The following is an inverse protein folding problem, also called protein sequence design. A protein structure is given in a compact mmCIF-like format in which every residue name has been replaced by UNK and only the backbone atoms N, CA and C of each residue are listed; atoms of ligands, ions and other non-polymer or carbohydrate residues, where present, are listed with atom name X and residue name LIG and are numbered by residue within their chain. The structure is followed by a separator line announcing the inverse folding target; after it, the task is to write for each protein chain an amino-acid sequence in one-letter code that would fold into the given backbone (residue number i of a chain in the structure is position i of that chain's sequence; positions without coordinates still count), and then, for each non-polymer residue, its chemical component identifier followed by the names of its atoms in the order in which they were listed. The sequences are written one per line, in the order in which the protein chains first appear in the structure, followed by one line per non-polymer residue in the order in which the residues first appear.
data_IF_893078263286
#
_entry.id   IF_893078263286
#
_cell.length_a   1.000
_cell.length_b   1.000
_cell.length_c   1.000
_cell.angle_alpha   90.00
_cell.angle_beta   90.00
_cell.angle_gamma   90.00
#
_symmetry.space_group_name_H-M   'P 1'
#
loop_
_entity.id
_entity.type
_entity.pdbx_description
1 polymer ?
#
# COMPACT_ATOMS: atom_id res chain seq x y z
N UNK A 1 15.47 9.82 -6.53
CA UNK A 1 15.89 8.43 -6.21
C UNK A 1 16.66 8.23 -7.25
N UNK A 2 18.08 8.36 -6.22
CA UNK A 2 19.33 7.92 -7.61
C UNK A 2 20.13 6.86 -7.42
N UNK A 3 19.53 6.43 -8.68
CA UNK A 3 20.26 5.02 -8.94
C UNK A 3 21.31 4.84 -9.67
N UNK A 4 22.41 3.82 -9.67
CA UNK A 4 23.54 3.50 -9.87
C UNK A 4 23.15 2.03 -10.77
N UNK A 5 23.30 2.18 -12.17
CA UNK A 5 23.49 1.04 -13.05
C UNK A 5 24.53 0.72 -13.17
N UNK A 6 25.27 -0.87 -13.19
CA UNK A 6 26.38 -1.27 -13.97
C UNK A 6 26.14 -2.07 -14.33
N UNK A 7 25.82 -2.07 -16.05
CA UNK A 7 26.32 -3.29 -16.89
C UNK A 7 27.69 -3.81 -17.30
N UNK A 8 28.03 -4.57 -16.76
CA UNK A 8 29.28 -5.09 -17.13
C UNK A 8 29.11 -5.14 -18.34
N UNK A 9 29.76 -5.00 -19.56
CA UNK A 9 30.07 -5.49 -20.85
C UNK A 9 31.58 -6.73 -20.12
N UNK A 10 31.22 -7.58 -21.05
CA UNK A 10 32.12 -9.00 -20.88
C UNK A 10 33.52 -8.95 -21.05
N UNK A 11 33.52 -7.98 -21.70
CA UNK A 11 35.62 -7.87 -22.18
C UNK A 11 36.24 -7.11 -20.78
N UNK A 12 35.62 -6.51 -20.21
CA UNK A 12 36.01 -5.20 -19.18
C UNK A 12 37.42 -5.64 -17.60
N UNK A 13 36.75 -7.05 -18.13
CA UNK A 13 37.56 -7.99 -16.71
C UNK A 13 36.73 -7.64 -15.78
N UNK A 14 35.59 -7.59 -15.37
CA UNK A 14 35.51 -6.85 -14.41
C UNK A 14 33.99 -8.38 -13.93
N UNK A 15 35.05 -8.93 -12.76
CA UNK A 15 34.46 -10.27 -12.66
C UNK A 15 34.60 -10.35 -11.03
N UNK A 16 33.87 -10.90 -10.05
CA UNK A 16 34.35 -11.62 -8.56
C UNK A 16 34.06 -9.99 -7.83
N UNK A 17 35.18 -10.48 -6.94
CA UNK A 17 35.59 -9.22 -5.86
C UNK A 17 36.09 -8.33 -6.32
N UNK A 18 36.61 -8.53 -7.47
CA UNK A 18 37.26 -7.25 -8.54
C UNK A 18 35.80 -6.40 -8.62
N UNK A 19 34.98 -7.01 -9.61
CA UNK A 19 33.66 -6.32 -9.75
C UNK A 19 33.59 -5.68 -8.67
N UNK A 20 33.03 -6.21 -7.65
CA UNK A 20 32.28 -5.48 -6.13
C UNK A 20 33.26 -4.18 -5.78
N UNK A 21 34.46 -4.45 -6.09
CA UNK A 21 35.43 -3.32 -5.41
C UNK A 21 35.50 -2.21 -6.45
N UNK A 22 35.29 -2.70 -7.94
CA UNK A 22 34.96 -1.58 -9.01
C UNK A 22 33.75 -0.67 -8.62
N UNK A 23 32.82 -1.18 -8.69
CA UNK A 23 31.37 -0.89 -8.21
C UNK A 23 31.29 0.28 -7.36
N UNK A 24 31.54 -0.50 -6.20
CA UNK A 24 31.69 0.32 -4.56
C UNK A 24 32.40 1.75 -4.36
N UNK A 25 34.06 1.80 -5.61
CA UNK A 25 34.45 2.86 -5.86
C UNK A 25 33.58 3.95 -6.89
N UNK A 26 32.43 3.61 -7.44
CA UNK A 26 31.61 4.43 -8.73
C UNK A 26 30.19 4.87 -7.38
N UNK A 27 30.13 4.26 -6.53
CA UNK A 27 28.80 4.66 -5.44
C UNK A 27 28.54 5.67 -4.79
N UNK A 28 27.74 6.26 -4.62
CA UNK A 28 28.18 7.84 -4.37
C UNK A 28 26.57 7.96 -3.01
N UNK A 29 26.55 8.20 -1.83
CA UNK A 29 25.87 8.15 -0.20
C UNK A 29 24.53 7.74 -1.11
N UNK A 30 23.78 8.81 -1.87
CA UNK A 30 22.40 8.97 -2.75
C UNK A 30 22.06 7.85 -3.00
N UNK A 31 22.54 6.78 -3.47
CA UNK A 31 21.97 5.98 -3.94
C UNK A 31 21.45 5.02 -3.44
N UNK A 32 20.35 4.89 -4.09
CA UNK A 32 18.81 4.49 -3.09
C UNK A 32 18.33 3.11 -3.94
N UNK A 33 18.76 2.73 -5.08
CA UNK A 33 18.72 1.63 -6.04
C UNK A 33 20.13 1.37 -6.39
N UNK A 34 19.98 0.05 -6.19
CA UNK A 34 21.74 -0.76 -6.15
C UNK A 34 20.93 -1.78 -8.06
N UNK A 35 22.01 -1.29 -9.07
CA UNK A 35 21.34 -2.21 -9.97
C UNK A 35 23.12 -2.73 -10.90
N UNK A 36 23.11 -3.91 -10.69
CA UNK A 36 24.27 -4.90 -11.34
C UNK A 36 23.83 -5.61 -12.42
N UNK A 37 24.26 -5.62 -13.53
CA UNK A 37 23.94 -6.58 -14.13
C UNK A 37 25.71 -7.55 -14.67
N UNK A 38 25.94 -8.94 -15.27
CA UNK A 38 27.15 -9.33 -15.91
C UNK A 38 27.62 -10.00 -14.30
N UNK A 39 28.81 -11.22 -15.07
CA UNK A 39 28.88 -12.42 -14.07
C UNK A 39 29.69 -11.69 -12.74
N UNK A 40 29.07 -11.25 -12.15
CA UNK A 40 29.54 -11.26 -10.14
C UNK A 40 30.39 -12.32 -9.49
N UNK A 41 29.37 -12.99 -9.81
CA UNK A 41 29.50 -14.53 -8.55
C UNK A 41 29.44 -14.27 -7.20
N UNK A 42 29.38 -15.66 -6.59
CA UNK A 42 29.10 -14.70 -5.32
C UNK A 42 30.16 -14.55 -4.49
N UNK A 43 31.24 -14.40 -4.72
CA UNK A 43 32.58 -14.13 -4.20
C UNK A 43 32.39 -12.57 -4.26
N UNK A 44 31.88 -12.24 -5.47
CA UNK A 44 31.60 -10.91 -5.77
C UNK A 44 29.98 -10.31 -5.29
N UNK A 45 29.53 -10.79 -5.13
CA UNK A 45 28.24 -10.59 -4.11
C UNK A 45 28.59 -10.80 -2.52
N UNK A 46 29.40 -11.45 -2.26
CA UNK A 46 29.17 -11.35 -1.12
C UNK A 46 30.78 -10.45 -0.54
N UNK A 47 31.43 -10.25 -1.26
CA UNK A 47 32.21 -9.09 -0.79
C UNK A 47 31.78 -7.69 -1.02
N UNK A 48 30.12 -7.86 -2.17
CA UNK A 48 29.67 -6.22 -2.22
C UNK A 48 28.76 -5.95 -0.86
N UNK A 49 27.83 -7.07 -0.56
CA UNK A 49 27.40 -6.73 0.76
C UNK A 49 28.02 -7.00 1.72
N UNK A 50 28.89 -7.30 2.25
CA UNK A 50 29.87 -7.32 3.19
C UNK A 50 30.31 -6.21 3.29
N UNK A 51 30.89 -5.78 2.04
CA UNK A 51 31.22 -3.83 2.15
C UNK A 51 30.06 -2.90 1.94
N UNK A 52 28.83 -3.13 1.89
CA UNK A 52 27.71 -2.56 2.23
C UNK A 52 27.52 -2.29 3.70
N UNK A 53 27.89 -3.75 4.43
CA UNK A 53 26.87 -3.58 5.43
C UNK A 53 28.27 -3.16 6.84
N UNK A 54 29.00 -3.09 6.76
CA UNK A 54 30.66 -2.85 7.62
C UNK A 54 29.87 -1.28 8.26
N UNK A 55 29.68 -1.35 9.46
CA UNK A 55 29.77 0.19 10.40
C UNK A 55 30.44 1.16 9.88
N UNK A 56 31.97 0.81 9.16
CA UNK A 56 32.26 2.38 8.78
C UNK A 56 32.44 2.39 7.53
N UNK A 57 31.53 1.52 6.74
CA UNK A 57 31.16 1.86 5.41
C UNK A 57 30.91 3.13 5.25
N UNK A 58 31.35 4.23 3.91
CA UNK A 58 31.18 5.22 4.18
C UNK A 58 29.85 5.23 2.94
N UNK A 59 29.37 4.82 2.68
CA UNK A 59 27.80 4.66 1.93
C UNK A 59 27.04 4.08 2.82
N UNK A 60 27.13 3.70 4.07
CA UNK A 60 26.14 3.73 4.80
C UNK A 60 24.81 2.54 4.92
N UNK A 61 24.42 2.00 5.25
CA UNK A 61 23.42 0.60 5.40
C UNK A 61 22.04 1.13 5.19
N UNK A 62 21.98 2.38 5.23
CA UNK A 62 20.66 3.05 5.16
C UNK A 62 20.09 3.57 4.41
N UNK A 63 20.50 3.73 2.81
CA UNK A 63 19.93 4.41 1.67
C UNK A 63 19.16 3.25 0.99
N UNK A 64 20.00 2.12 0.60
CA UNK A 64 19.72 0.90 -0.22
C UNK A 64 18.22 0.65 0.08
N UNK A 65 17.52 1.02 -1.00
CA UNK A 65 15.82 0.54 -0.86
C UNK A 65 15.40 -0.55 -2.09
N UNK A 66 16.36 -0.28 -2.92
CA UNK A 66 15.96 -1.48 -4.05
C UNK A 66 17.28 -2.32 -4.25
N UNK A 67 17.15 -3.26 -4.85
CA UNK A 67 18.66 -4.91 -5.12
C UNK A 67 18.01 -5.43 -6.82
N UNK A 68 18.95 -5.21 -7.63
CA UNK A 68 18.57 -5.51 -8.49
C UNK A 68 20.13 -6.48 -9.12
N UNK A 69 20.29 -7.66 -9.31
CA UNK A 69 21.44 -8.53 -9.44
C UNK A 69 21.26 -9.69 -10.63
N UNK A 70 20.98 -8.74 -11.73
CA UNK A 70 20.17 -10.25 -12.91
C UNK A 70 21.29 -10.55 -13.65
N UNK A 71 21.33 -11.95 -13.88
CA UNK A 71 22.42 -12.53 -14.78
C UNK A 71 23.94 -12.86 -14.04
N UNK A 72 23.94 -12.66 -13.24
CA UNK A 72 25.61 -12.25 -12.13
C UNK A 72 25.90 -13.59 -11.74
N UNK A 73 25.81 -14.71 -12.10
CA UNK A 73 26.17 -16.34 -11.55
C UNK A 73 25.75 -16.68 -10.41
N UNK A 74 24.66 -15.92 -9.62
CA UNK A 74 25.10 -16.19 -8.18
C UNK A 74 24.01 -17.67 -7.63
N UNK A 75 24.54 -18.18 -6.52
CA UNK A 75 23.77 -19.21 -5.94
C UNK A 75 23.29 -18.50 -4.66
N UNK A 76 23.02 -19.99 -4.08
CA UNK A 76 22.33 -19.69 -2.66
C UNK A 76 23.24 -19.06 -1.88
N UNK A 77 24.64 -19.45 -2.00
CA UNK A 77 25.45 -18.72 -1.29
C UNK A 77 25.20 -17.02 -1.53
N UNK A 78 25.64 -16.30 -2.59
CA UNK A 78 24.94 -14.95 -2.88
C UNK A 78 23.81 -14.33 -2.62
N UNK A 79 22.75 -15.34 -2.75
CA UNK A 79 21.40 -15.04 -2.13
C UNK A 79 21.56 -14.91 -0.73
N UNK A 80 21.76 -15.64 0.10
CA UNK A 80 22.04 -15.48 1.66
C UNK A 80 23.00 -14.38 1.79
N UNK A 81 24.00 -13.47 1.48
CA UNK A 81 24.62 -12.92 1.69
C UNK A 81 23.25 -11.39 1.33
N UNK A 82 23.08 -11.10 0.13
CA UNK A 82 21.77 -10.05 -0.52
C UNK A 82 21.10 -9.96 0.86
N UNK A 83 20.36 -11.25 1.25
CA UNK A 83 19.15 -11.28 2.08
C UNK A 83 19.84 -11.44 3.78
N UNK A 84 21.19 -11.72 4.15
CA UNK A 84 21.39 -10.93 5.57
C UNK A 84 22.05 -9.55 5.55
N UNK A 85 22.15 -9.33 4.48
CA UNK A 85 22.19 -7.56 3.93
C UNK A 85 20.69 -6.58 4.48
N UNK A 86 19.75 -7.70 3.93
CA UNK A 86 18.10 -7.22 3.92
C UNK A 86 17.30 -6.96 5.34
N UNK A 87 18.12 -8.35 6.19
CA UNK A 87 17.71 -8.71 6.96
C UNK A 87 18.34 -7.25 8.17
N UNK A 88 19.60 -7.09 7.75
CA UNK A 88 20.42 -5.58 8.75
C UNK A 88 19.57 -4.65 8.25
N UNK A 89 19.57 -4.04 7.23
CA UNK A 89 19.06 -2.96 6.18
C UNK A 89 17.22 -2.71 6.36
N UNK A 90 16.79 -2.43 6.42
CA UNK A 90 15.08 -2.68 6.78
C UNK A 90 14.68 -1.71 5.95
N UNK A 91 15.48 -0.44 4.98
CA UNK A 91 14.53 0.37 4.21
C UNK A 91 14.99 -0.39 2.65
N UNK A 92 15.66 -1.86 2.16
CA UNK A 92 15.35 -2.61 1.42
C UNK A 92 13.99 -3.42 1.40
N UNK A 93 12.88 -3.20 0.41
CA UNK A 93 11.89 -3.67 0.24
C UNK A 93 12.25 -4.12 -1.03
N UNK A 94 12.46 -4.16 -2.19
CA UNK A 94 12.84 -4.86 -3.40
C UNK A 94 13.89 -5.70 -3.87
N UNK A 95 14.17 -6.83 -3.98
CA UNK A 95 14.68 -7.98 -3.97
C UNK A 95 14.72 -8.05 -5.85
N UNK A 96 15.36 -8.16 -6.83
CA UNK A 96 15.45 -8.99 -8.25
C UNK A 96 16.73 -9.67 -8.70
N UNK A 97 16.51 -11.03 -8.94
CA UNK A 97 17.37 -11.30 -8.89
C UNK A 97 17.49 -12.78 -10.07
N UNK A 98 16.44 -11.92 -10.81
CA UNK A 98 16.35 -12.98 -12.00
C UNK A 98 17.56 -13.07 -13.00
N UNK A 99 17.61 -14.69 -13.50
CA UNK A 99 18.75 -15.83 -14.00
C UNK A 99 20.10 -15.48 -13.40
N UNK A 100 19.40 -16.25 -12.59
CA UNK A 100 21.09 -16.68 -12.16
C UNK A 100 20.94 -18.09 -11.31
N UNK A 101 21.91 -18.49 -10.99
CA UNK A 101 21.98 -19.66 -10.27
C UNK A 101 21.82 -20.74 -8.93
N UNK A 102 20.23 -20.09 -8.84
CA UNK A 102 19.87 -20.05 -7.37
C UNK A 102 18.97 -21.40 -7.38
N UNK A 103 19.01 -22.47 -5.93
CA UNK A 103 18.34 -23.52 -6.09
C UNK A 103 17.14 -23.67 -4.76
N UNK A 104 17.73 -22.71 -3.76
CA UNK A 104 16.73 -22.70 -2.43
C UNK A 104 17.28 -23.79 -1.26
N UNK A 105 18.08 -24.56 -1.58
CA UNK A 105 18.40 -25.91 -0.85
C UNK A 105 18.66 -25.54 0.43
N UNK A 106 18.64 -23.90 0.63
CA UNK A 106 19.19 -23.86 2.02
C UNK A 106 18.43 -23.24 3.22
N UNK A 107 17.65 -23.92 3.95
CA UNK A 107 16.35 -23.46 4.44
C UNK A 107 17.07 -22.15 5.80
N UNK A 108 18.29 -21.34 5.55
CA UNK A 108 18.62 -20.10 6.04
C UNK A 108 17.94 -19.13 5.26
N UNK A 109 17.31 -19.17 3.52
CA UNK A 109 16.95 -18.29 3.49
C UNK A 109 15.64 -18.06 3.72
N UNK A 110 14.81 -19.02 3.75
CA UNK A 110 13.58 -18.84 4.06
C UNK A 110 13.43 -17.85 5.81
N UNK A 111 14.78 -18.05 6.41
CA UNK A 111 14.63 -17.46 7.88
C UNK A 111 15.36 -15.76 7.24
N UNK A 112 16.24 -15.81 6.86
CA UNK A 112 16.56 -14.35 6.40
C UNK A 112 15.61 -13.28 5.80
N UNK A 113 14.40 -14.11 5.07
CA UNK A 113 13.42 -13.44 4.39
C UNK A 113 12.79 -13.36 5.59
N UNK A 114 12.34 -13.94 6.66
CA UNK A 114 11.12 -14.24 7.31
C UNK A 114 11.77 -12.80 8.30
N UNK A 115 13.12 -12.48 8.66
CA UNK A 115 13.59 -11.55 8.73
C UNK A 115 13.82 -10.18 8.94
N UNK A 116 13.39 -9.96 6.93
CA UNK A 116 13.59 -8.92 6.18
C UNK A 116 12.08 -8.44 6.36
N UNK A 117 12.53 -6.84 5.54
CA UNK A 117 11.32 -6.11 5.14
C UNK A 117 11.11 -5.85 3.51
N UNK A 118 11.67 -7.26 2.83
CA UNK A 118 11.00 -7.65 1.66
C UNK A 118 10.23 -7.47 1.34
N UNK A 119 9.26 -6.65 0.45
CA UNK A 119 8.24 -6.59 -0.01
C UNK A 119 8.00 -7.05 -1.36
N UNK A 120 9.00 -7.48 -1.84
CA UNK A 120 8.83 -7.50 -3.19
C UNK A 120 10.45 -8.72 -3.99
N UNK A 121 9.98 -9.87 -3.73
CA UNK A 121 11.09 -10.77 -4.28
C UNK A 121 10.81 -11.01 -5.21
N UNK A 122 11.68 -11.29 -6.85
CA UNK A 122 11.75 -12.40 -7.95
C UNK A 122 13.35 -13.00 -7.98
N UNK A 123 12.58 -14.42 -8.18
CA UNK A 123 13.50 -15.23 -8.36
C UNK A 123 13.51 -15.66 -9.82
N UNK A 124 12.86 -15.58 -10.58
CA UNK A 124 11.89 -16.25 -12.21
C UNK A 124 13.49 -16.48 -13.12
N UNK A 125 12.94 -17.33 -13.81
CA UNK A 125 14.58 -18.00 -14.55
C UNK A 125 15.75 -18.05 -13.49
N UNK A 126 15.67 -19.23 -12.61
CA UNK A 126 16.67 -19.63 -11.69
C UNK A 126 16.28 -21.14 -11.85
N UNK A 127 17.20 -22.22 -11.77
CA UNK A 127 16.91 -23.32 -11.74
C UNK A 127 17.08 -23.97 -9.93
N UNK A 128 15.71 -23.43 -9.65
CA UNK A 128 14.74 -23.87 -8.67
C UNK A 128 15.07 -25.20 -8.05
N UNK A 129 15.48 -26.09 -7.46
CA UNK A 129 15.26 -26.90 -6.85
C UNK A 129 13.72 -27.04 -6.15
N UNK A 130 13.55 -28.88 -6.48
CA UNK A 130 12.37 -29.00 -5.92
C UNK A 130 11.65 -29.46 -4.26
N UNK A 131 12.56 -29.72 -3.90
CA UNK A 131 12.97 -30.31 -2.62
C UNK A 131 13.04 -28.50 -1.80
N UNK A 132 14.45 -28.19 -2.32
CA UNK A 132 14.95 -26.65 -1.44
C UNK A 132 13.56 -25.67 -1.28
N UNK A 133 12.70 -25.71 -2.78
CA UNK A 133 11.55 -24.88 -2.66
C UNK A 133 10.36 -25.73 -1.72
N UNK A 134 10.32 -26.78 -1.61
CA UNK A 134 9.36 -27.40 -1.01
C UNK A 134 9.54 -27.42 0.62
N UNK A 135 10.86 -27.16 1.33
CA UNK A 135 11.33 -26.70 2.36
C UNK A 135 11.30 -25.15 2.41
N UNK A 136 11.33 -23.91 1.70
CA UNK A 136 11.26 -22.87 1.19
C UNK A 136 10.00 -22.51 1.70
N UNK A 137 8.96 -22.96 1.03
CA UNK A 137 7.65 -22.75 1.27
C UNK A 137 6.87 -23.15 2.41
N UNK A 138 7.85 -23.98 3.44
CA UNK A 138 7.04 -24.99 4.81
C UNK A 138 7.94 -23.46 5.55
N UNK A 139 8.86 -23.40 5.17
CA UNK A 139 9.62 -22.25 6.33
C UNK A 139 8.86 -20.66 6.38
N UNK A 140 8.69 -20.29 5.13
CA UNK A 140 8.19 -19.14 4.55
C UNK A 140 7.12 -18.52 5.06
N UNK A 141 7.21 -17.48 6.45
CA UNK A 141 6.30 -16.93 6.67
C UNK A 141 6.05 -15.26 6.99
N UNK A 142 7.33 -14.92 6.04
CA UNK A 142 7.97 -13.34 5.04
C UNK A 142 6.70 -12.29 5.49
N UNK A 143 6.49 -11.64 7.03
CA UNK A 143 4.60 -10.84 7.01
C UNK A 143 4.98 -9.39 6.16
N UNK A 144 6.35 -9.09 5.84
CA UNK A 144 6.70 -8.13 4.98
C UNK A 144 6.05 -8.40 3.35
N UNK A 145 5.81 -9.60 2.41
CA UNK A 145 6.30 -9.93 1.40
C UNK A 145 5.15 -9.74 0.45
N UNK A 146 5.01 -8.68 -0.22
CA UNK A 146 3.61 -8.48 -1.06
C UNK A 146 3.66 -8.92 -2.04
N UNK A 147 4.84 -9.56 -2.99
CA UNK A 147 4.88 -10.02 -4.18
C UNK A 147 6.31 -10.98 -4.39
N UNK A 148 5.71 -12.50 -4.35
CA UNK A 148 6.85 -13.07 -4.95
C UNK A 148 6.25 -13.66 -6.39
N UNK A 149 8.00 -13.59 -7.35
CA UNK A 149 8.20 -13.72 -8.52
C UNK A 149 9.02 -15.01 -8.47
N UNK A 150 8.54 -16.66 -9.46
CA UNK A 150 8.83 -18.07 -9.41
C UNK A 150 8.77 -18.11 -10.71
N UNK A 151 8.99 -17.32 -12.00
CA UNK A 151 8.38 -18.18 -13.78
C UNK A 151 9.70 -18.50 -13.97
N UNK A 152 9.10 -19.28 -15.24
CA UNK A 152 10.04 -20.01 -15.73
C UNK A 152 10.99 -20.31 -14.66
N UNK A 153 10.93 -20.73 -13.35
CA UNK A 153 11.75 -21.68 -12.80
C UNK A 153 12.06 -23.08 -12.23
N UNK A 154 11.18 -23.95 -13.67
CA UNK A 154 11.42 -25.25 -13.84
C UNK A 154 10.77 -26.22 -12.79
N UNK A 155 9.84 -25.46 -11.62
CA UNK A 155 9.54 -25.97 -10.56
C UNK A 155 8.38 -27.39 -11.53
N UNK A 156 9.05 -28.63 -10.56
CA UNK A 156 8.42 -29.52 -10.56
C UNK A 156 6.81 -29.75 -9.87
N UNK A 157 5.75 -30.55 -10.01
CA UNK A 157 4.52 -31.08 -9.64
C UNK A 157 4.90 -31.51 -8.09
N UNK A 158 5.58 -31.80 -7.34
CA UNK A 158 5.87 -32.16 -5.90
C UNK A 158 6.04 -31.05 -5.24
N UNK A 159 6.57 -30.07 -5.66
CA UNK A 159 6.71 -28.80 -4.83
C UNK A 159 5.00 -28.15 -4.81
N UNK A 160 3.73 -28.51 -5.47
CA UNK A 160 2.51 -28.27 -5.35
C UNK A 160 1.63 -28.04 -4.18
N UNK A 161 2.24 -28.82 -2.89
CA UNK A 161 1.46 -28.97 -1.64
C UNK A 161 1.97 -28.27 -0.77
N UNK A 162 3.47 -28.05 -0.90
CA UNK A 162 4.03 -26.98 -0.22
C UNK A 162 3.25 -25.38 -0.44
N UNK A 163 3.08 -25.26 -1.92
CA UNK A 163 2.68 -24.34 -2.55
C UNK A 163 1.61 -24.00 -1.81
N UNK A 164 0.48 -25.52 -2.03
CA UNK A 164 -1.13 -24.93 -1.74
C UNK A 164 -0.77 -24.81 -0.31
N UNK A 165 0.11 -25.81 0.77
CA UNK A 165 -0.37 -25.30 2.15
C UNK A 165 -0.08 -23.83 2.45
N UNK A 166 1.22 -23.36 1.72
CA UNK A 166 1.38 -21.87 1.73
C UNK A 166 0.58 -20.52 1.45
N UNK A 167 0.02 -21.12 0.82
CA UNK A 167 -1.28 -20.38 0.61
C UNK A 167 -2.55 -20.34 0.97
N UNK A 168 -3.09 -21.53 1.42
CA UNK A 168 -3.59 -21.90 2.67
C UNK A 168 -3.34 -21.23 3.83
N UNK A 169 -2.12 -20.62 4.52
CA UNK A 169 -1.98 -20.79 5.66
C UNK A 169 -1.79 -19.01 5.41
N UNK A 170 -2.11 -18.96 6.79
CA UNK A 170 -3.19 -17.21 7.51
C UNK A 170 -1.38 -16.41 7.47
N UNK A 171 -0.62 -17.08 7.36
CA UNK A 171 0.62 -16.29 7.17
C UNK A 171 0.69 -15.35 5.64
N UNK A 172 0.17 -16.33 4.78
CA UNK A 172 0.51 -15.58 3.50
C UNK A 172 -1.17 -13.97 3.34
N UNK A 173 -1.79 -14.03 4.21
CA UNK A 173 -2.69 -12.59 3.76
C UNK A 173 -1.79 -11.72 3.77
N UNK A 174 -0.37 -11.07 3.92
CA UNK A 174 -0.03 -10.52 3.32
C UNK A 174 0.44 -10.37 1.83
N UNK A 175 0.67 -11.39 1.01
CA UNK A 175 0.63 -11.79 -0.31
C UNK A 175 -0.49 -11.20 -1.06
N UNK A 176 0.04 -10.42 -2.04
CA UNK A 176 -1.13 -10.08 -3.33
C UNK A 176 -0.27 -10.77 -4.18
N UNK A 177 0.40 -10.46 -4.68
CA UNK A 177 1.18 -11.74 -5.93
C UNK A 177 1.75 -12.56 -5.78
N UNK A 178 1.29 -13.28 -6.09
CA UNK A 178 2.51 -14.92 -6.91
C UNK A 178 2.47 -15.10 -7.45
N UNK A 179 3.66 -15.41 -8.36
CA UNK A 179 4.23 -15.55 -10.54
C UNK A 179 4.53 -17.04 -10.30
N UNK A 180 4.39 -18.29 -10.40
CA UNK A 180 4.33 -19.50 -10.97
C UNK A 180 4.29 -20.05 -12.40
N UNK A 181 4.38 -18.56 -13.53
CA UNK A 181 3.98 -18.74 -14.78
C UNK A 181 5.05 -19.90 -15.78
N UNK A 182 4.76 -20.14 -16.45
CA UNK A 182 5.67 -21.39 -17.20
C UNK A 182 6.94 -22.01 -16.47
N UNK A 183 6.33 -23.11 -15.11
CA UNK A 183 6.75 -24.03 -14.26
C UNK A 183 6.25 -25.08 -15.54
N UNK A 184 6.86 -26.30 -15.94
CA UNK A 184 6.31 -26.64 -16.86
C UNK A 184 5.49 -28.38 -16.91
N UNK A 185 5.89 -28.49 -15.15
CA UNK A 185 5.46 -29.99 -14.95
C UNK A 185 4.16 -29.54 -14.18
N UNK A 186 3.33 -28.32 -14.22
CA UNK A 186 2.48 -28.04 -13.18
C UNK A 186 0.76 -29.48 -14.53
N UNK A 187 0.79 -29.91 -13.58
CA UNK A 187 -0.39 -30.85 -14.39
C UNK A 187 -2.06 -30.03 -13.82
N UNK A 188 -3.22 -30.65 -14.68
CA UNK A 188 -4.17 -30.22 -14.05
C UNK A 188 -4.98 -30.42 -12.82
N UNK A 189 -4.74 -32.00 -12.04
CA UNK A 189 -5.29 -31.65 -10.35
C UNK A 189 -4.11 -30.82 -9.90
N UNK A 190 -2.81 -30.95 -9.99
CA UNK A 190 -1.61 -29.96 -9.10
C UNK A 190 -2.27 -28.64 -9.36
N UNK A 191 -3.13 -27.62 -10.95
CA UNK A 191 -3.72 -26.50 -10.95
C UNK A 191 -4.76 -26.40 -10.39
N UNK A 192 -5.53 -27.42 -10.07
CA UNK A 192 -6.35 -27.50 -9.13
C UNK A 192 -6.53 -27.34 -8.09
N UNK A 193 -5.62 -28.34 -7.17
CA UNK A 193 -5.65 -28.12 -5.70
C UNK A 193 -5.18 -26.30 -5.29
N UNK A 194 -4.03 -25.61 -5.96
CA UNK A 194 -3.53 -24.42 -5.71
C UNK A 194 -4.38 -23.75 -5.45
N UNK A 195 -5.55 -23.80 -6.58
CA UNK A 195 -7.00 -23.23 -7.04
C UNK A 195 -8.04 -23.55 -5.59
N UNK A 196 -8.04 -23.98 -5.40
CA UNK A 196 -8.80 -25.07 -4.23
C UNK A 196 -8.04 -24.64 -3.05
N UNK A 197 -7.12 -24.28 -2.62
CA UNK A 197 -6.31 -23.45 -1.65
C UNK A 197 -6.55 -22.18 -1.72
N UNK A 198 -6.59 -21.35 -3.03
CA UNK A 198 -7.15 -19.63 -2.63
C UNK A 198 -9.05 -19.97 -2.85
N UNK A 199 -9.22 -20.78 -3.34
CA UNK A 199 -10.66 -21.04 -3.34
C UNK A 199 -11.16 -20.63 -1.93
N UNK A 200 -10.73 -21.98 -1.07
CA UNK A 200 -10.83 -22.15 0.57
C UNK A 200 -10.22 -21.21 1.43
N UNK A 201 -9.11 -20.56 1.37
CA UNK A 201 -8.70 -19.83 2.59
C UNK A 201 -8.04 -18.15 1.85
N UNK A 202 -7.49 -18.44 0.60
CA UNK A 202 -6.83 -17.49 0.52
C UNK A 202 -7.56 -16.00 -0.54
N UNK A 203 -7.96 -14.75 0.17
CA UNK A 203 -8.62 -13.82 -0.41
C UNK A 203 -7.50 -12.47 -0.34
N UNK A 204 -6.01 -12.71 -0.15
CA UNK A 204 -5.43 -11.42 -0.15
C UNK A 204 -4.85 -11.79 -2.05
N UNK A 205 -4.49 -13.00 -2.34
CA UNK A 205 -3.85 -13.08 -3.63
C UNK A 205 -4.82 -12.21 -4.99
N UNK A 206 -4.18 -11.39 -5.65
CA UNK A 206 -5.43 -10.38 -6.51
C UNK A 206 -4.82 -10.88 -8.10
N UNK A 207 -3.76 -11.17 -8.26
CA UNK A 207 -2.93 -11.78 -9.16
C UNK A 207 -3.43 -13.68 -9.92
N UNK A 208 -4.53 -13.91 -9.70
CA UNK A 208 -4.72 -15.63 -9.36
C UNK A 208 -4.37 -16.00 -10.80
N UNK A 209 -4.69 -15.69 -11.82
CA UNK A 209 -4.37 -15.49 -13.26
C UNK A 209 -2.68 -16.31 -13.45
N UNK A 210 -1.53 -15.23 -12.94
CA UNK A 210 -0.48 -15.80 -13.03
C UNK A 210 0.33 -16.37 -11.88
N UNK A 211 -0.67 -17.32 -11.46
CA UNK A 211 0.04 -18.77 -10.81
C UNK A 211 -0.39 -20.00 -11.23
N UNK A 212 -0.65 -20.23 -13.07
CA UNK A 212 -0.66 -20.66 -13.63
C UNK A 212 -0.04 -21.26 -14.88
N UNK A 213 0.04 -21.96 -15.22
CA UNK A 213 0.91 -22.14 -16.55
C UNK A 213 0.23 -21.36 -17.70
N UNK A 214 1.03 -20.88 -18.76
CA UNK A 214 0.76 -20.83 -19.94
C UNK A 214 -0.12 -21.28 -20.97
N UNK A 215 -0.50 -22.35 -20.67
CA UNK A 215 -1.22 -23.71 -21.67
C UNK A 215 -2.18 -24.24 -20.99
N UNK A 216 -2.54 -23.98 -19.58
CA UNK A 216 -3.50 -24.58 -19.15
C UNK A 216 -4.97 -25.07 -19.32
N UNK A 217 -5.73 -25.70 -19.14
CA UNK A 217 -7.05 -25.82 -19.95
C UNK A 217 -8.38 -24.62 -19.97
N UNK A 218 -8.14 -24.29 -20.45
CA UNK A 218 -9.42 -22.96 -20.66
C UNK A 218 -10.46 -23.13 -19.52
N UNK A 219 -10.87 -24.23 -18.81
CA UNK A 219 -11.66 -24.18 -17.71
C UNK A 219 -10.93 -23.35 -16.05
N UNK A 220 -9.68 -24.35 -16.14
CA UNK A 220 -9.08 -23.51 -15.11
C UNK A 220 -8.28 -22.51 -15.76
N UNK A 221 -8.65 -21.80 -16.48
CA UNK A 221 -7.77 -20.57 -16.95
C UNK A 221 -9.04 -19.61 -16.62
N UNK A 222 -10.53 -20.08 -17.02
CA UNK A 222 -11.36 -19.03 -16.08
C UNK A 222 -11.86 -19.56 -14.70
N UNK A 223 -11.78 -20.24 -14.23
CA UNK A 223 -11.77 -20.58 -12.79
C UNK A 223 -10.64 -19.18 -11.63
N UNK A 224 -9.56 -19.40 -12.61
CA UNK A 224 -8.73 -18.55 -12.01
C UNK A 224 -8.97 -16.70 -12.11
N UNK A 225 -9.66 -16.57 -13.53
CA UNK A 225 -10.38 -15.51 -13.42
C UNK A 225 -11.34 -14.93 -12.50
N UNK A 226 -12.10 -15.99 -12.33
CA UNK A 226 -13.61 -15.42 -11.31
C UNK A 226 -12.88 -15.74 -10.14
N UNK A 227 -11.80 -16.33 -9.68
CA UNK A 227 -10.88 -15.98 -8.49
C UNK A 227 -10.05 -14.72 -8.20
N UNK A 228 -9.96 -14.54 -9.01
CA UNK A 228 -8.62 -13.33 -9.11
C UNK A 228 -9.93 -11.92 -9.40
N UNK A 229 -11.60 -12.40 -9.72
CA UNK A 229 -12.40 -11.12 -9.93
C UNK A 229 -12.99 -11.19 -8.59
N UNK A 230 -12.99 -12.30 -7.53
CA UNK A 230 -13.67 -12.36 -6.36
C UNK A 230 -12.81 -12.09 -5.81
N UNK A 231 -11.69 -12.00 -5.85
CA UNK A 231 -10.04 -11.78 -4.47
C UNK A 231 -10.10 -9.84 -4.86
N UNK A 232 -10.03 -9.22 -6.63
CA UNK A 232 -10.00 -8.11 -6.18
C UNK A 232 -11.41 -7.41 -5.77
N UNK A 233 -12.86 -8.25 -6.09
CA UNK A 233 -14.10 -7.30 -5.32
C UNK A 233 -13.83 -7.16 -3.78
N UNK A 234 -13.57 -8.73 -3.29
CA UNK A 234 -13.22 -8.04 -1.77
C UNK A 234 -12.24 -7.64 -1.04
N UNK A 235 -10.77 -7.09 -1.70
CA UNK A 235 -9.91 -6.13 -1.95
C UNK A 235 -10.42 -5.00 -1.93
N UNK A 236 -10.97 -4.75 -3.05
CA UNK A 236 -11.96 -3.40 -3.25
C UNK A 236 -12.38 -3.25 -2.38
N UNK A 237 -13.55 -4.25 -1.71
CA UNK A 237 -14.60 -4.03 -0.56
C UNK A 237 -13.44 -3.58 0.64
N UNK A 238 -12.56 -3.94 0.93
CA UNK A 238 -11.76 -4.05 2.14
C UNK A 238 -10.94 -2.67 2.04
N UNK A 239 -10.08 -2.18 1.47
CA UNK A 239 -9.60 -0.86 0.90
C UNK A 239 -11.14 0.40 0.93
N UNK A 240 -11.83 -0.15 0.32
CA UNK A 240 -13.33 0.01 1.01
C UNK A 240 -13.79 0.55 2.33
N UNK A 241 -13.60 -0.60 2.58
CA UNK A 241 -13.28 -0.57 4.35
C UNK A 241 -12.16 0.17 5.52
N UNK A 242 -11.79 1.17 4.53
CA UNK A 242 -11.01 2.48 5.62
C UNK A 242 -11.19 3.98 5.54
N UNK A 243 -11.87 4.11 4.36
CA UNK A 243 -11.60 5.81 3.72
C UNK A 243 -13.59 6.39 4.90
N UNK A 244 -14.55 5.72 4.65
CA UNK A 244 -15.42 6.79 4.90
C UNK A 244 -15.54 6.93 6.29
N UNK A 245 -15.16 5.74 7.41
CA UNK A 245 -15.13 6.29 8.70
C UNK A 245 -13.46 6.47 9.65
N UNK A 246 -12.78 6.15 8.50
CA UNK A 246 -11.27 6.72 8.49
C UNK A 246 -11.79 8.57 8.56
N UNK A 247 -13.14 8.75 7.67
CA UNK A 247 -13.55 10.03 7.80
C UNK A 247 -14.52 10.18 9.00
N UNK A 248 -15.26 9.35 9.26
CA UNK A 248 -16.52 9.58 10.67
C UNK A 248 -15.18 9.27 11.89
N UNK A 249 -13.86 9.33 12.19
CA UNK A 249 -13.00 9.44 13.28
C UNK A 249 -12.37 10.92 12.82
N UNK A 250 -12.44 11.27 11.57
CA UNK A 250 -11.84 12.61 11.34
C UNK A 250 -13.03 13.72 11.68
N UNK A 251 -14.10 13.41 11.68
CA UNK A 251 -15.56 13.82 11.61
C UNK A 251 -15.24 14.07 13.72
N UNK A 252 -15.08 12.83 14.23
CA UNK A 252 -15.38 12.87 15.88
C UNK A 252 -14.06 13.34 16.86
N UNK A 253 -12.65 13.63 15.96
CA UNK A 253 -11.74 14.17 16.09
C UNK A 253 -12.03 15.78 16.42
N UNK A 254 -12.02 16.43 14.83
CA UNK A 254 -12.34 17.55 14.80
C UNK A 254 -13.28 18.11 15.36
N UNK A 255 -14.69 17.58 15.16
CA UNK A 255 -15.75 18.00 16.08
C UNK A 255 -15.15 17.86 17.35
N UNK A 256 -14.42 17.32 18.11
CA UNK A 256 -13.62 17.52 19.22
C UNK A 256 -12.20 18.59 19.33
N UNK A 257 -12.14 19.42 17.95
CA UNK A 257 -11.21 20.68 18.85
C UNK A 257 -12.17 21.70 19.84
N UNK A 258 -11.48 21.66 21.08
CA UNK A 258 -12.26 22.32 22.23
C UNK A 258 -12.78 23.73 21.33
N UNK A 259 -13.75 23.99 21.63
CA UNK A 259 -14.07 25.46 21.88
C UNK A 259 -13.06 25.82 22.54
N UNK A 260 -11.98 27.33 22.56
CA UNK A 260 -11.08 27.45 23.52
C UNK A 260 -12.04 28.25 24.05
N UNK A 261 -12.19 28.24 25.43
CA UNK A 261 -13.12 29.00 26.69
C UNK A 261 -12.36 30.14 26.37
N UNK A 262 -13.04 31.31 25.55
CA UNK A 262 -12.87 32.42 25.32
C UNK A 262 -12.51 33.50 27.29
N UNK A 263 -11.18 33.62 27.12
CA UNK A 263 -10.84 33.35 28.58
C UNK A 263 -11.89 34.61 28.91
N UNK A 264 -12.55 35.21 29.49
CA UNK A 264 -13.20 36.50 29.34
C UNK A 264 -13.09 36.90 30.97
N UNK A 265 -12.21 38.22 30.96
CA UNK A 265 -12.52 38.96 32.45
C UNK A 265 -11.41 38.55 33.32
N UNK A 266 -10.30 38.75 33.50
CA UNK A 266 -9.58 39.06 34.78
C UNK A 266 -9.42 40.90 34.04
N UNK A 267 -10.64 41.28 34.00
CA UNK A 267 -10.64 43.02 34.40
C UNK A 267 -10.34 43.51 35.38
N UNK A 268 -9.55 43.73 35.59
CA UNK A 268 -8.90 43.93 37.49
C UNK A 268 -9.00 45.67 37.52
N UNK A 269 -10.43 46.07 37.04
CA UNK A 269 -10.95 47.42 37.24
C UNK A 269 -11.56 47.86 38.73
N UNK A 270 -10.49 48.74 39.22
CA UNK A 270 -11.11 49.35 40.87
C UNK A 270 -12.58 49.95 40.63
N UNK A 271 -13.01 49.57 42.19
CA UNK A 271 -14.22 50.42 43.22
C UNK A 271 -14.79 51.19 42.21
N UNK A 272 -16.23 51.45 42.61
CA UNK A 272 -17.21 52.40 43.20
C UNK A 272 -18.39 52.03 42.89
N UNK A 273 -19.29 51.67 44.39
CA UNK A 273 -20.72 52.00 44.42
C UNK A 273 -21.81 52.23 43.83
N UNK A 274 -23.00 52.14 44.87
CA UNK A 274 -24.02 53.23 44.52
C UNK A 274 -24.94 52.40 42.96
N UNK A 275 -25.94 51.22 44.03
CA UNK A 275 -27.30 51.09 44.53
C UNK A 275 -28.24 51.92 43.31
N UNK A 276 -29.16 50.96 42.66
CA UNK A 276 -30.46 51.09 42.25
C UNK A 276 -31.24 49.99 41.97
N UNK A 277 -32.64 49.56 42.14
CA UNK A 277 -34.14 49.06 41.80
C UNK A 277 -34.21 49.31 40.29
N UNK A 278 -35.13 48.21 40.32
CA UNK A 278 -36.45 47.83 39.48
C UNK A 278 -36.77 47.78 38.10
N UNK A 279 -37.63 46.07 38.45
CA UNK A 279 -38.75 45.99 37.26
C UNK A 279 -38.60 45.84 36.01
N UNK A 280 -39.50 45.06 35.44
CA UNK A 280 -40.30 44.26 34.73
C UNK A 280 -39.94 44.57 33.34
N UNK A 281 -40.82 43.29 32.68
CA UNK A 281 -40.82 42.59 31.15
C UNK A 281 -39.97 43.01 30.17
N UNK A 282 -40.15 42.03 28.99
CA UNK A 282 -40.71 40.95 28.86
C UNK A 282 -41.06 40.93 27.37
N UNK A 283 -40.18 39.80 26.19
CA UNK A 283 -40.77 39.43 24.93
C UNK A 283 -39.90 38.33 24.84
N UNK A 284 -40.62 37.48 24.43
CA UNK A 284 -40.62 37.25 22.51
C UNK A 284 -39.34 36.65 22.08
N UNK A 285 -38.76 35.61 21.82
CA UNK A 285 -37.88 35.88 20.83
C UNK A 285 -38.26 34.40 19.60
N UNK A 286 -37.95 35.13 18.85
CA UNK A 286 -38.56 34.27 17.70
C UNK A 286 -37.32 33.35 16.76
N UNK A 287 -37.61 32.67 15.79
CA UNK A 287 -36.80 31.65 15.33
C UNK A 287 -35.64 32.33 14.07
N UNK A 288 -34.32 31.95 14.31
CA UNK A 288 -33.52 32.14 12.92
C UNK A 288 -34.05 31.47 11.47
N UNK A 289 -33.94 32.82 10.33
CA UNK A 289 -34.75 32.09 8.97
C UNK A 289 -33.29 31.71 8.20
N UNK A 290 -33.22 30.55 8.02
CA UNK A 290 -32.33 30.64 7.14
C UNK A 290 -32.40 30.76 5.70
N UNK A 291 -31.29 32.04 5.61
CA UNK A 291 -31.31 32.65 4.47
C UNK A 291 -30.57 31.46 2.98
N UNK A 292 -31.28 31.49 2.37
CA UNK A 292 -31.42 30.86 0.91
C UNK A 292 -30.14 32.05 -0.17
N UNK A 293 -28.90 31.65 -0.30
CA UNK A 293 -28.28 32.14 -1.41
C UNK A 293 -27.78 31.62 -2.63
N UNK A 294 -28.69 31.26 -3.80
CA UNK A 294 -28.82 30.83 -5.00
C UNK A 294 -27.72 31.95 -5.70
N UNK A 295 -26.86 30.94 -6.29
CA UNK A 295 -26.31 31.78 -7.90
C UNK A 295 -26.12 30.40 -8.72
N UNK A 296 -26.62 31.25 -9.93
CA UNK A 296 -26.95 30.40 -11.19
C UNK A 296 -26.44 31.10 -12.54
N UNK A 297 -25.03 30.18 -12.88
CA UNK A 297 -24.86 30.33 -13.92
C UNK A 297 -24.61 28.81 -14.87
N UNK A 298 -24.91 29.14 -16.17
CA UNK A 298 -25.22 28.59 -16.83
C UNK A 298 -24.08 27.51 -17.84
N UNK A 299 -24.42 26.02 -18.32
CA UNK A 299 -23.35 25.38 -19.28
C UNK A 299 -24.07 26.39 -20.72
N UNK A 300 -22.94 26.58 -21.37
CA UNK A 300 -22.91 26.54 -22.77
C UNK A 300 -21.63 25.53 -23.04
N UNK A 301 -22.26 24.32 -24.32
CA UNK A 301 -21.19 23.01 -24.52
C UNK A 301 -21.61 23.02 -26.00
N UNK A 302 -20.60 23.01 -26.79
CA UNK A 302 -20.71 22.37 -28.25
C UNK A 302 -19.21 22.81 -28.67
N UNK A 303 -18.27 21.55 -29.07
CA UNK A 303 -18.60 20.91 -30.46
C UNK A 303 -17.54 21.97 -31.08
N UNK A 304 -17.03 21.11 -32.36
CA UNK A 304 -15.84 20.20 -32.46
C UNK A 304 -15.08 20.06 -33.61
N UNK A 305 -14.59 18.74 -33.62
CA UNK A 305 -13.62 18.97 -34.47
C UNK A 305 -11.60 19.52 -34.48
N UNK A 306 -11.07 19.06 -35.50
CA UNK A 306 -10.85 18.32 -36.64
C UNK A 306 -9.36 18.04 -36.91
N UNK A 307 -9.00 17.25 -37.46
CA UNK A 307 -7.94 16.93 -37.68
C UNK A 307 -7.00 18.09 -39.02
N UNK A 308 -5.60 18.39 -38.61
CA UNK A 308 -4.83 18.88 -39.87
C UNK A 308 -3.16 18.36 -39.60
N UNK A 309 -2.48 18.07 -40.61
CA UNK A 309 -0.96 17.73 -40.56
C UNK A 309 -0.20 19.03 -40.97
N UNK A 310 0.81 19.65 -40.85
CA UNK A 310 1.41 19.89 -41.21
C UNK A 310 2.97 20.15 -40.92
N UNK A 311 3.92 19.80 -41.91
CA UNK A 311 5.41 19.55 -41.55
C UNK A 311 6.51 20.58 -42.11
N UNK A 312 7.20 20.89 -41.32
CA UNK A 312 8.52 21.73 -41.73
C UNK A 312 9.67 21.39 -40.44
N UNK A 313 10.50 21.32 -41.47
CA UNK A 313 11.90 20.91 -40.75
C UNK A 313 12.89 22.29 -41.13
N UNK A 314 13.95 22.70 -41.31
CA UNK A 314 14.53 23.76 -40.19
C UNK A 314 15.40 24.76 -40.49
N UNK A 315 16.16 25.18 -39.75
CA UNK A 315 17.42 26.19 -39.64
C UNK A 315 17.77 26.48 -38.24
N UNK A 316 18.90 27.45 -38.59
CA UNK A 316 19.33 27.69 -36.83
C UNK A 316 19.95 28.99 -36.23
N UNK A 317 20.36 29.54 -35.19
CA UNK A 317 21.30 30.16 -35.45
C UNK A 317 21.66 31.19 -33.76
N UNK A 318 22.92 31.35 -33.63
CA UNK A 318 23.37 32.09 -32.24
C UNK A 318 23.24 32.22 -30.96
N UNK A 319 24.05 31.79 -30.08
CA UNK A 319 23.49 31.66 -29.15
C UNK A 319 23.82 32.62 -28.08
N UNK A 320 23.22 34.36 -28.46
CA UNK A 320 23.39 35.39 -27.74
C UNK A 320 22.63 36.30 -27.11
N UNK A 321 22.33 36.20 -25.73
CA UNK A 321 22.03 37.05 -24.56
C UNK A 321 21.86 37.00 -22.91
N UNK A 322 22.72 37.72 -22.66
CA UNK A 322 22.36 38.13 -21.57
C UNK A 322 21.89 37.54 -20.11
N UNK A 323 22.76 37.43 -19.50
CA UNK A 323 22.81 37.43 -17.91
C UNK A 323 21.41 38.39 -17.15
N UNK A 324 20.40 38.06 -16.38
CA UNK A 324 19.64 39.12 -15.36
C UNK A 324 19.94 38.58 -14.10
N UNK A 325 19.96 39.76 -13.48
CA UNK A 325 20.64 39.71 -11.86
C UNK A 325 19.21 39.33 -11.04
N UNK A 326 18.78 38.00 -10.49
CA UNK A 326 18.07 37.79 -9.72
C UNK A 326 18.19 37.91 -8.29
N UNK A 327 17.54 39.09 -7.38
CA UNK A 327 17.55 39.61 -6.15
C UNK A 327 16.69 38.60 -5.58
N UNK A 328 17.46 38.52 -4.45
CA UNK A 328 17.01 37.55 -3.25
C UNK A 328 15.61 37.82 -2.57
N UNK A 329 14.68 37.22 -2.46
CA UNK A 329 13.41 38.06 -2.12
C UNK A 329 12.01 37.28 -1.67
N UNK A 330 11.77 36.80 -0.62
CA UNK A 330 10.39 36.68 0.39
C UNK A 330 9.96 35.15 -0.82
N UNK A 331 10.66 33.91 0.19
CA UNK A 331 9.86 33.08 0.41
C UNK A 331 8.50 32.62 0.73
N UNK A 332 7.60 32.86 -0.34
CA UNK A 332 5.80 32.55 0.20
C UNK A 332 6.21 31.18 0.89
N UNK A 333 5.67 31.25 1.96
CA UNK A 333 6.21 29.24 2.44
C UNK A 333 4.44 29.14 2.23
N UNK A 334 4.66 28.29 1.03
CA UNK A 334 3.49 27.37 0.47
C UNK A 334 2.90 26.33 1.81
N UNK A 335 1.87 26.29 2.22
CA UNK A 335 1.04 25.89 3.78
C UNK A 335 0.97 24.47 2.90
N UNK A 336 1.86 23.54 3.51
CA UNK A 336 1.44 21.96 3.09
C UNK A 336 0.56 21.45 3.36
N UNK A 337 -0.11 20.59 2.27
CA UNK A 337 -1.49 20.23 2.68
C UNK A 337 -1.40 19.11 3.58
N UNK A 338 -2.89 19.71 4.21
CA UNK A 338 -3.08 18.62 5.56
C UNK A 338 -3.02 17.51 5.37
N UNK A 339 -2.28 16.80 6.20
CA UNK A 339 -1.61 15.37 6.21
C UNK A 339 -3.41 14.95 6.23
N UNK A 340 -3.21 13.66 5.74
CA UNK A 340 -4.19 12.98 5.82
C UNK A 340 -4.70 11.98 6.72
N UNK A 341 -6.10 12.14 7.62
CA UNK A 341 -5.90 11.93 8.93
C UNK A 341 -5.40 10.53 8.83
N UNK A 342 -4.86 9.63 9.44
CA UNK A 342 -4.60 8.09 9.48
C UNK A 342 -5.66 5.89 10.29
N UNK A 343 -6.74 5.17 10.09
CA UNK A 343 -8.14 4.35 10.94
C UNK A 343 -7.26 3.04 11.21
N UNK A 344 -6.92 2.20 10.41
CA UNK A 344 -6.49 1.27 10.65
C UNK A 344 -5.59 0.91 11.60
N UNK A 345 -4.47 2.41 11.86
CA UNK A 345 -4.17 2.66 13.52
C UNK A 345 -4.80 3.04 14.56
N UNK A 346 -6.07 3.68 14.50
CA UNK A 346 -6.50 3.96 15.59
C UNK A 346 -7.17 2.60 16.58
N UNK A 347 -7.15 2.89 17.61
CA UNK A 347 -7.63 1.84 18.54
C UNK A 347 -8.41 0.78 17.80
N UNK A 348 -8.34 -0.53 18.40
CA UNK A 348 -9.32 -1.19 17.40
C UNK A 348 -11.01 -0.78 17.71
N UNK A 349 -11.15 -0.41 18.97
CA UNK A 349 -12.35 0.21 20.05
C UNK A 349 -12.99 1.61 19.39
N UNK A 350 -11.90 2.35 18.80
CA UNK A 350 -12.52 3.82 18.28
C UNK A 350 -12.52 3.17 16.70
N UNK A 351 -12.20 2.08 15.85
CA UNK A 351 -12.55 1.37 14.58
C UNK A 351 -13.69 0.76 14.84
N UNK A 352 -13.50 0.05 15.96
CA UNK A 352 -15.78 -0.13 16.21
C UNK A 352 -16.16 0.63 16.80
N UNK A 353 -16.09 1.86 17.06
CA UNK A 353 -17.02 3.26 17.37
C UNK A 353 -17.25 3.18 15.83
N UNK A 354 -16.60 3.08 15.28
CA UNK A 354 -16.20 3.52 13.53
C UNK A 354 -16.44 2.15 12.77
N UNK A 355 -17.53 1.81 13.61
CA UNK A 355 -17.92 -0.21 12.76
C UNK A 355 -19.25 -0.04 13.98
N UNK A 356 -19.77 1.38 13.83
CA UNK A 356 -21.17 1.38 14.75
C UNK A 356 -21.74 3.17 14.56
N UNK A 357 -21.61 3.81 14.02
CA UNK A 357 -21.77 5.37 13.55
C UNK A 357 -22.50 5.26 12.35
N UNK A 358 -21.76 6.04 11.10
CA UNK A 358 -22.30 6.46 9.91
C UNK A 358 -22.85 5.63 8.77
N UNK A 359 -23.01 4.35 9.30
CA UNK A 359 -24.02 3.46 9.22
C UNK A 359 -24.93 2.62 10.02
N UNK A 360 -25.63 3.33 11.18
CA UNK A 360 -26.88 3.30 11.32
C UNK A 360 -27.39 1.70 11.77
N UNK A 361 -26.47 0.64 11.81
CA UNK A 361 -26.86 -0.44 12.63
C UNK A 361 -26.88 -0.45 14.20
N UNK A 362 -28.27 -0.24 14.94
CA UNK A 362 -27.36 -0.19 16.17
C UNK A 362 -27.25 -1.69 17.01
N UNK A 363 -27.29 -2.35 16.02
CA UNK A 363 -27.54 -4.42 16.31
C UNK A 363 -26.39 -4.82 15.74
N UNK A 364 -25.55 -4.35 15.03
CA UNK A 364 -24.13 -4.90 14.70
C UNK A 364 -23.39 -5.29 15.38
N UNK A 365 -23.33 -4.35 16.95
CA UNK A 365 -22.68 -5.03 18.18
C UNK A 365 -23.39 -5.38 18.99
N UNK A 366 -23.51 -6.47 19.90
CA UNK A 366 -23.94 -6.53 21.17
C UNK A 366 -23.81 -5.94 22.14
N UNK A 367 -24.50 -5.69 23.34
CA UNK A 367 -24.44 -4.54 24.53
C UNK A 367 -23.03 -4.73 24.95
N UNK A 368 -22.44 -5.79 25.17
CA UNK A 368 -21.78 -6.56 25.36
C UNK A 368 -20.31 -6.60 24.70
N UNK A 369 -20.70 -6.25 23.72
CA UNK A 369 -19.53 -5.34 22.79
C UNK A 369 -19.30 -4.20 23.05
N UNK A 370 -20.30 -3.75 22.85
CA UNK A 370 -20.63 -1.60 23.04
C UNK A 370 -19.98 -2.06 24.26
N UNK A 371 -20.34 -2.19 25.36
CA UNK A 371 -19.50 -2.13 26.84
C UNK A 371 -18.28 -2.16 26.73
N UNK A 372 -17.65 -3.01 25.79
CA UNK A 372 -15.95 -2.97 25.80
C UNK A 372 -15.35 -1.91 24.95
N UNK A 373 -16.17 -1.75 24.19
CA UNK A 373 -15.75 -0.36 22.94
C UNK A 373 -15.77 0.47 24.12
N UNK A 374 -16.69 1.28 24.52
CA UNK A 374 -16.89 1.85 25.29
C UNK A 374 -15.72 1.84 26.42
N UNK A 375 -15.57 1.11 27.25
CA UNK A 375 -14.25 1.13 28.47
C UNK A 375 -12.70 1.18 27.70
N UNK A 376 -12.40 0.62 26.58
CA UNK A 376 -11.47 0.54 26.10
C UNK A 376 -11.32 2.09 25.17
N UNK A 377 -12.32 2.96 24.80
CA UNK A 377 -12.25 4.24 23.93
C UNK A 377 -12.44 5.26 25.40
N UNK A 378 -12.56 4.91 26.38
CA UNK A 378 -12.86 5.51 27.47
C UNK A 378 -11.24 5.27 28.16
N UNK A 379 -10.45 4.55 28.29
CA UNK A 379 -9.04 4.75 28.50
C UNK A 379 -7.91 5.60 27.98
N UNK A 380 -7.22 6.05 28.35
CA UNK A 380 -6.94 7.66 27.37
C UNK A 380 -5.07 6.76 26.60
N UNK A 381 -4.95 5.49 27.47
CA UNK A 381 -3.96 4.83 27.26
C UNK A 381 -3.75 4.53 25.79
N UNK A 382 -4.62 3.31 25.51
CA UNK A 382 -5.51 2.87 24.56
C UNK A 382 -5.32 3.67 23.25
N UNK A 383 -5.92 5.24 23.53
CA UNK A 383 -6.10 6.42 22.21
C UNK A 383 -4.85 6.74 21.82
N UNK A 384 -3.59 7.00 23.28
CA UNK A 384 -2.25 7.14 22.98
C UNK A 384 -1.54 6.22 22.30
N UNK A 385 -1.52 4.77 22.56
CA UNK A 385 -0.85 4.01 21.83
C UNK A 385 -0.88 4.44 20.20
N UNK A 386 -2.07 4.21 19.99
CA UNK A 386 -2.55 4.18 18.70
C UNK A 386 -2.54 5.07 17.69
N UNK A 387 -2.89 6.46 18.57
CA UNK A 387 -2.37 7.93 17.79
C UNK A 387 -0.87 7.80 17.56
N UNK A 388 -0.03 7.01 18.14
CA UNK A 388 1.45 7.26 17.06
C UNK A 388 1.82 5.95 16.15
N UNK A 389 1.02 4.52 16.13
CA UNK A 389 0.82 4.34 14.97
C UNK A 389 0.42 5.09 14.22
N UNK A 390 -0.49 6.00 14.04
CA UNK A 390 -1.73 6.51 13.09
C UNK A 390 -0.55 7.10 12.02
N UNK A 391 0.22 8.44 12.77
CA UNK A 391 0.83 9.68 12.03
C UNK A 391 2.24 8.79 11.84
N UNK A 392 3.00 8.22 11.85
CA UNK A 392 3.69 7.29 10.96
C UNK A 392 3.50 6.31 9.35
N UNK A 393 1.74 5.85 9.20
CA UNK A 393 1.37 5.66 8.08
C UNK A 393 0.87 6.83 7.63
N UNK A 394 0.56 8.17 7.77
CA UNK A 394 0.62 9.24 6.90
C UNK A 394 2.07 9.74 6.23
N UNK A 395 3.46 9.32 7.41
CA UNK A 395 5.04 9.74 7.00
C UNK A 395 5.01 8.81 5.79
N UNK A 396 4.24 7.75 5.56
CA UNK A 396 4.57 6.95 4.10
C UNK A 396 3.88 7.30 2.64
N UNK A 397 2.74 7.34 3.16
CA UNK A 397 1.48 7.97 1.63
C UNK A 397 2.48 9.40 1.24
N UNK A 398 2.89 10.32 1.86
CA UNK A 398 2.98 11.47 1.56
C UNK A 398 4.27 11.55 1.01
N UNK A 399 5.00 10.40 0.38
CA UNK A 399 6.46 10.18 -0.26
C UNK A 399 6.61 9.79 -1.59
N UNK A 400 4.97 9.94 -2.19
CA UNK A 400 4.71 9.32 -3.64
C UNK A 400 3.92 10.67 -4.39
N UNK A 401 4.03 10.69 -5.54
CA UNK A 401 3.45 11.76 -6.67
C UNK A 401 1.81 10.79 -7.07
N UNK A 402 0.97 11.55 -7.55
CA UNK A 402 -0.60 12.29 -7.89
C UNK A 402 -1.14 10.93 -7.43
N UNK A 403 -2.26 10.89 -6.63
CA UNK A 403 -3.34 10.44 -6.80
C UNK A 403 -4.23 9.79 -8.00
N UNK A 404 -4.12 8.37 -7.81
CA UNK A 404 -5.46 7.90 -8.85
C UNK A 404 -7.08 8.25 -8.42
N UNK A 405 -7.99 8.79 -9.03
CA UNK A 405 -9.54 8.80 -8.45
C UNK A 405 -9.90 7.39 -8.19
N UNK A 406 -9.50 6.38 -8.48
CA UNK A 406 -9.90 5.07 -7.87
C UNK A 406 -9.15 5.08 -6.54
N UNK A 407 -8.25 4.55 -6.09
CA UNK A 407 -7.66 4.58 -4.96
C UNK A 407 -8.56 5.67 -3.87
N UNK A 408 -9.31 6.69 -3.87
CA UNK A 408 -9.78 7.82 -3.16
C UNK A 408 -11.09 7.12 -3.09
N UNK A 409 -11.93 6.46 -4.29
CA UNK A 409 -13.18 5.99 -4.14
C UNK A 409 -13.45 4.40 -3.90
N UNK A 410 -12.42 4.20 -3.97
CA UNK A 410 -11.85 3.03 -3.29
C UNK A 410 -11.72 3.00 -1.74
N UNK A 411 -11.18 3.69 -1.22
CA UNK A 411 -11.18 3.89 0.09
C UNK A 411 -12.21 4.19 0.56
N UNK A 412 -13.21 4.89 -0.31
CA UNK A 412 -14.82 5.29 0.37
C UNK A 412 -15.95 4.75 -0.16
N UNK A 413 -16.25 2.83 0.37
CA UNK A 413 -17.09 2.14 0.06
C UNK A 413 -17.88 1.27 1.47
N UNK A 414 -17.11 0.97 2.26
CA UNK A 414 -16.99 -0.51 3.47
C UNK A 414 -17.23 0.33 4.34
N UNK A 415 -16.13 1.42 4.61
CA UNK A 415 -16.37 1.70 5.79
C UNK A 415 -17.54 2.14 6.57
N UNK A 416 -18.41 3.12 6.18
CA UNK A 416 -20.26 3.00 5.75
C UNK A 416 -20.41 1.72 5.46
N UNK A 417 -20.13 0.66 6.04
CA UNK A 417 -20.69 -1.11 5.67
C UNK A 417 -19.98 -1.42 7.27
N UNK A 418 -19.25 -1.18 7.51
CA UNK A 418 -18.52 -1.59 8.85
C UNK A 418 -19.86 -1.18 9.93
N UNK A 419 -20.28 -0.30 9.94
CA UNK A 419 -21.49 0.09 10.33
C UNK A 419 -22.55 -0.13 10.66
N UNK A 420 -23.45 -0.69 9.66
CA UNK A 420 -23.42 -1.48 8.93
C UNK A 420 -24.30 -1.35 7.59
N UNK A 421 -24.47 -0.32 7.13
CA UNK A 421 -25.20 -0.13 6.02
C UNK A 421 -25.49 -1.24 4.82
N UNK A 422 -27.09 -1.11 4.05
CA UNK A 422 -27.47 -2.41 3.60
C UNK A 422 -27.41 -1.44 1.82
N UNK A 423 -27.74 -2.03 0.51
CA UNK A 423 -26.90 -1.98 -0.73
C UNK A 423 -28.11 -1.04 -1.60
N UNK A 424 -29.40 -0.88 -1.24
CA UNK A 424 -30.27 -0.34 -1.96
C UNK A 424 -29.50 0.86 -2.97
N UNK A 425 -28.65 1.51 -2.07
CA UNK A 425 -28.64 2.52 -2.88
C UNK A 425 -27.10 2.75 -4.05
N UNK A 426 -26.60 1.24 -4.27
CA UNK A 426 -25.33 1.04 -4.97
C UNK A 426 -25.83 0.22 -6.32
N UNK A 427 -27.09 -0.16 -6.36
CA UNK A 427 -26.94 -1.19 -7.73
C UNK A 427 -28.99 -0.19 -8.69
N UNK A 428 -28.17 -0.07 -9.62
CA UNK A 428 -29.36 0.19 -10.47
C UNK A 428 -30.27 -0.05 -11.00
N UNK A 429 -31.91 0.52 -10.51
CA UNK A 429 -32.69 0.20 -11.46
C UNK A 429 -34.23 -0.57 -11.16
N UNK A 430 -34.00 -1.14 -10.39
CA UNK A 430 -35.29 -1.72 -9.76
C UNK A 430 -35.71 -1.95 -8.40
N UNK A 431 -36.75 -1.19 -7.95
CA UNK A 431 -37.49 -1.22 -6.36
C UNK A 431 -38.15 -2.69 -6.60
N UNK A 432 -38.63 -3.44 -5.30
CA UNK A 432 -39.39 -4.52 -5.66
C UNK A 432 -41.27 -3.17 -5.59
N UNK A 433 -42.24 -4.30 -6.36
CA UNK A 433 -43.15 -3.51 -6.49
C UNK A 433 -43.82 -3.76 -4.99
N UNK A 434 -44.37 -2.77 -4.63
CA UNK A 434 -45.32 -2.14 -3.33
C UNK A 434 -46.55 -2.88 -3.01
N UNK A 435 -47.03 -3.36 -1.90
CA UNK A 435 -48.35 -4.33 -1.77
C UNK A 435 -49.56 -3.71 -2.39
N UNK A 436 -50.08 -3.65 -3.37
CA UNK A 436 -51.46 -2.69 -3.75
C UNK A 436 -52.42 -2.66 -2.43
N UNK A 437 -52.25 -1.67 -2.36
CA UNK A 437 -53.62 -1.27 -1.17
C UNK A 437 -54.48 -0.92 -2.05
N UNK A 438 -55.39 -1.75 -0.90
CA UNK A 438 -56.81 -2.31 -1.51
C UNK A 438 -57.76 -0.26 -1.35
N UNK A 439 -58.05 0.01 -2.11
CA UNK A 439 -59.07 0.85 -2.09
C UNK A 439 -60.74 0.50 -2.26
N UNK A 440 -60.76 1.10 -1.40
CA UNK A 440 -62.90 0.32 -0.92
C UNK A 440 -63.22 1.68 -1.99
N UNK A 441 -64.16 0.69 -2.94
CA UNK A 441 -65.24 1.42 -3.52
C UNK A 441 -66.00 2.75 -3.50
N UNK A 442 -66.30 3.05 -4.66
CA UNK A 442 -67.27 3.80 -5.38
C UNK A 442 -67.64 2.56 -6.45
#
# INVERSE_FOLDING_TARGET
MTQVSYDCDEDDGIRGVTGALRFLAKWQPTCTSLSIRGPFNDDGVVCLFECLAADDAPYGPQEVTAITLNSASMTDRGLRSVLRYCAANKNVTRVDLRHNDITLEDEEIATLLNGSNVDHLVLGMNWLDSRGTSVFFNALDAPSLTCLFMDHCCLAGDVVPAVADFVAAPRTNGLVDLVLRRNADFDVAQCTCILDAIEGANYTLLSVTAVLPDDVPVFLRRRAEDLETRNNLHHTRLIRATLKGLVAARIILHGRQPIAEDGDMEDTGTDTDSSRRRRRRGSRTPSPVYVRNTYRWALHRDQAGSAASQSQQPEAEDPSRQQETIVPGTERQQASPPRPFPLLRLPREIQLLIARYCTEDETALSESQWRRVIRHASDPDSLSRKARDWAAWCHRVKARVPMEKRLVREFLWTQMKELGCFSWEWNEGRAPPLPTAVAASV
#
